data_IF_184245125494
#
_entry.id   IF_184245125494
#
_cell.length_a   1.000
_cell.length_b   1.000
_cell.length_c   1.000
_cell.angle_alpha   90.00
_cell.angle_beta   90.00
_cell.angle_gamma   90.00
#
_symmetry.space_group_name_H-M   'P 1'
#
loop_
_entity.id
_entity.type
_entity.pdbx_description
1 polymer ?
#
# COMPACT_ATOMS: atom_id res chain seq x y z
N UNK A 1 -26.07 7.90 12.84
CA UNK A 1 -25.25 8.29 13.95
C UNK A 1 -24.04 8.43 14.11
N UNK A 2 -23.90 9.91 14.28
CA UNK A 2 -22.33 10.39 14.40
C UNK A 2 -21.72 8.84 15.41
N UNK A 3 -20.15 8.57 14.51
CA UNK A 3 -18.97 8.13 15.24
C UNK A 3 -18.42 9.81 15.65
N UNK A 4 -18.85 10.31 17.15
CA UNK A 4 -17.85 10.92 17.74
C UNK A 4 -16.69 10.33 17.82
N UNK A 5 -15.22 10.95 17.30
CA UNK A 5 -13.82 10.63 17.36
C UNK A 5 -14.02 11.05 18.85
N UNK A 6 -13.68 9.91 19.84
CA UNK A 6 -13.73 10.28 21.29
C UNK A 6 -12.35 10.93 21.74
N UNK A 7 -12.16 12.71 21.38
CA UNK A 7 -11.44 13.43 21.72
C UNK A 7 -11.42 13.76 23.49
N UNK A 8 -11.24 12.45 24.02
CA UNK A 8 -11.47 12.73 25.58
C UNK A 8 -10.80 13.88 25.92
N UNK A 9 -11.25 14.87 26.38
CA UNK A 9 -11.81 16.49 27.23
C UNK A 9 -10.09 16.40 28.08
N UNK A 10 -8.85 16.45 26.75
CA UNK A 10 -8.08 16.68 27.63
C UNK A 10 -7.79 17.65 28.40
N UNK A 11 -7.21 17.67 29.58
CA UNK A 11 -7.27 19.42 30.37
C UNK A 11 -6.02 19.11 31.23
N UNK A 12 -5.31 18.50 30.92
CA UNK A 12 -3.35 18.98 30.95
C UNK A 12 -2.80 20.38 30.42
N UNK A 13 -1.85 20.33 30.76
CA UNK A 13 -1.38 21.89 30.41
C UNK A 13 -0.58 21.70 29.06
N UNK A 14 -0.85 20.61 28.32
CA UNK A 14 -0.03 20.82 26.74
C UNK A 14 -0.93 20.77 25.77
N UNK A 15 -0.85 22.08 25.12
CA UNK A 15 -1.95 22.34 23.98
C UNK A 15 -0.82 21.81 22.93
N UNK A 16 -1.16 20.09 22.27
CA UNK A 16 -0.39 19.68 21.14
C UNK A 16 -0.81 19.96 19.83
N UNK A 17 -0.06 20.66 19.28
CA UNK A 17 -0.41 21.04 17.64
C UNK A 17 0.39 20.84 16.59
N UNK A 18 0.02 19.82 15.88
CA UNK A 18 0.70 19.23 14.88
C UNK A 18 0.19 19.41 13.79
N UNK A 19 1.52 19.82 13.09
CA UNK A 19 1.13 19.90 11.71
C UNK A 19 1.54 18.87 10.52
N UNK A 20 1.01 18.60 9.13
CA UNK A 20 1.62 17.58 8.30
C UNK A 20 1.05 17.75 6.89
N UNK A 21 0.91 18.13 5.92
CA UNK A 21 0.77 18.14 4.77
C UNK A 21 -0.35 16.89 3.82
N UNK A 22 0.34 15.60 4.31
CA UNK A 22 -0.56 14.77 3.46
C UNK A 22 -0.59 13.29 5.22
N UNK A 23 -1.36 12.63 4.90
CA UNK A 23 -1.83 11.57 5.28
C UNK A 23 -2.07 10.41 4.95
N UNK A 24 -1.57 10.04 3.21
CA UNK A 24 -1.87 9.14 2.18
C UNK A 24 -0.54 9.48 1.18
N UNK A 25 -0.63 7.95 0.93
CA UNK A 25 0.46 8.01 0.11
C UNK A 25 0.14 6.46 -0.74
N UNK A 26 1.03 5.91 -1.82
CA UNK A 26 1.43 4.86 -2.54
C UNK A 26 2.49 3.81 -2.28
N UNK A 27 2.77 3.09 -1.87
CA UNK A 27 4.08 2.18 -1.77
C UNK A 27 4.18 1.76 -3.45
N UNK A 28 4.94 1.69 -4.33
CA UNK A 28 5.40 1.33 -5.27
C UNK A 28 6.09 -0.31 -5.25
N UNK A 29 6.11 -1.05 -5.66
CA UNK A 29 7.09 -2.57 -5.59
C UNK A 29 7.08 -3.04 -7.32
N UNK A 30 8.14 -3.56 -7.50
CA UNK A 30 8.67 -4.14 -8.89
C UNK A 30 9.14 -5.19 -9.06
N UNK A 31 8.91 -5.83 -10.03
CA UNK A 31 9.52 -7.73 -10.14
C UNK A 31 9.80 -7.79 -11.47
N UNK A 32 10.54 -8.29 -11.77
CA UNK A 32 11.20 -8.29 -13.52
C UNK A 32 12.01 -10.04 -13.34
N UNK A 33 11.36 -10.55 -13.93
CA UNK A 33 12.02 -12.32 -14.10
C UNK A 33 12.35 -12.53 -13.02
N UNK A 34 11.47 -12.58 -11.97
CA UNK A 34 12.02 -13.13 -10.66
C UNK A 34 12.91 -12.59 -10.03
N UNK A 35 12.98 -11.13 -10.03
CA UNK A 35 14.09 -10.61 -9.65
C UNK A 35 13.60 -9.37 -9.28
N UNK A 36 13.02 -9.24 -7.88
CA UNK A 36 12.66 -7.96 -7.20
C UNK A 36 13.47 -7.09 -7.30
N UNK A 37 12.75 -5.44 -7.52
CA UNK A 37 13.16 -4.32 -7.61
C UNK A 37 13.58 -3.80 -6.21
N UNK A 38 13.52 -2.58 -6.16
CA UNK A 38 13.83 -1.54 -5.22
C UNK A 38 11.94 -1.33 -4.43
N UNK A 39 11.41 -1.59 -3.50
CA UNK A 39 10.61 -1.20 -2.75
C UNK A 39 10.49 0.26 -2.92
N UNK A 40 10.20 1.35 -3.17
CA UNK A 40 9.85 2.77 -2.42
C UNK A 40 8.53 2.91 -1.46
N UNK A 41 8.95 2.90 -0.45
CA UNK A 41 8.03 3.70 0.81
C UNK A 41 7.34 4.72 0.34
N UNK A 42 6.34 4.90 1.50
CA UNK A 42 5.71 6.47 1.75
C UNK A 42 5.96 7.20 2.90
N UNK A 43 7.05 8.20 2.82
CA UNK A 43 7.71 9.18 4.23
C UNK A 43 6.57 10.15 4.13
N UNK A 44 6.45 10.48 4.87
CA UNK A 44 5.02 11.13 5.92
C UNK A 44 5.89 12.30 6.95
N UNK A 45 5.86 13.24 7.11
CA UNK A 45 6.09 13.72 8.27
C UNK A 45 5.17 14.94 9.40
N UNK A 46 5.58 14.76 10.38
CA UNK A 46 4.66 15.70 11.59
C UNK A 46 5.54 16.68 11.90
N UNK A 47 4.72 17.83 12.54
CA UNK A 47 5.71 18.60 12.98
C UNK A 47 4.75 19.67 14.37
N UNK A 48 5.62 19.50 14.63
CA UNK A 48 5.20 19.66 16.32
C UNK A 48 5.95 20.90 16.72
N UNK A 49 6.58 22.08 15.92
CA UNK A 49 6.87 23.48 16.59
C UNK A 49 5.99 24.01 16.74
N UNK A 50 4.70 24.24 17.50
CA UNK A 50 3.92 25.10 17.92
C UNK A 50 3.20 24.14 19.29
N UNK A 51 3.81 23.00 19.56
CA UNK A 51 3.45 22.35 20.50
C UNK A 51 3.84 22.90 21.79
N UNK A 52 3.23 23.08 22.98
CA UNK A 52 3.32 24.09 24.08
C UNK A 52 3.10 23.46 25.11
N UNK A 53 3.46 23.59 26.60
CA UNK A 53 2.96 23.45 27.62
C UNK A 53 3.18 24.45 28.61
N UNK A 54 2.04 24.47 29.35
CA UNK A 54 1.58 25.84 30.53
C UNK A 54 2.59 25.52 31.49
N UNK A 55 3.12 24.14 31.89
CA UNK A 55 3.78 23.76 32.97
C UNK A 55 5.39 23.47 33.07
N UNK A 56 5.75 23.32 31.43
CA UNK A 56 6.91 23.55 31.38
C UNK A 56 7.45 23.41 29.85
N UNK A 57 8.60 22.97 29.60
CA UNK A 57 9.23 23.17 28.04
C UNK A 57 8.38 21.55 27.66
N UNK A 58 8.72 21.52 26.73
CA UNK A 58 8.55 20.30 26.00
C UNK A 58 9.53 19.63 25.55
N UNK A 59 10.14 18.34 26.34
CA UNK A 59 11.11 17.60 25.78
C UNK A 59 11.62 16.62 25.10
N UNK A 60 9.99 16.32 24.76
CA UNK A 60 9.75 15.02 23.65
C UNK A 60 8.99 15.01 22.90
N UNK A 61 8.90 14.29 21.98
CA UNK A 61 7.73 13.96 20.78
C UNK A 61 8.31 12.87 20.64
N UNK A 62 6.84 12.30 19.75
CA UNK A 62 7.16 10.66 19.70
C UNK A 62 5.47 10.35 18.40
N UNK A 63 6.34 9.36 17.65
CA UNK A 63 5.57 8.99 16.47
C UNK A 63 5.17 7.08 17.03
N UNK A 64 3.88 6.47 17.31
CA UNK A 64 3.56 4.93 17.07
C UNK A 64 2.71 4.81 15.87
N UNK A 65 3.46 4.23 14.81
CA UNK A 65 2.75 3.70 13.23
C UNK A 65 1.87 2.95 13.22
N UNK A 66 1.82 2.13 14.14
CA UNK A 66 0.71 1.31 13.68
C UNK A 66 0.42 0.24 12.77
N UNK A 67 1.83 -0.30 12.72
CA UNK A 67 2.74 -1.13 11.75
C UNK A 67 3.72 -2.21 12.35
N UNK A 68 3.52 -2.47 13.49
CA UNK A 68 3.96 -3.26 15.11
C UNK A 68 5.74 -2.91 15.18
N UNK A 69 5.96 -1.99 14.81
CA UNK A 69 7.60 -1.40 14.39
C UNK A 69 7.73 -0.89 16.00
N UNK A 70 8.51 -0.24 16.57
CA UNK A 70 8.70 0.47 17.68
C UNK A 70 8.48 2.13 17.18
N UNK A 71 8.09 2.52 18.33
CA UNK A 71 8.21 4.07 18.52
C UNK A 71 9.14 5.18 18.22
N UNK A 72 9.04 5.95 17.70
CA UNK A 72 10.30 6.96 17.09
C UNK A 72 10.13 8.53 17.88
N UNK A 73 10.90 8.56 18.48
CA UNK A 73 11.04 9.56 19.27
C UNK A 73 12.25 10.88 18.77
N UNK A 74 12.03 12.06 19.67
CA UNK A 74 12.57 13.07 19.04
C UNK A 74 12.38 14.25 20.40
N UNK A 75 13.76 14.79 20.12
CA UNK A 75 13.55 16.12 21.07
C UNK A 75 13.63 17.14 20.56
N UNK A 76 12.65 17.95 20.42
CA UNK A 76 11.86 19.48 19.47
C UNK A 76 12.74 20.29 19.66
N UNK A 77 14.04 20.19 21.03
CA UNK A 77 14.79 21.44 20.99
C UNK A 77 15.93 21.07 20.14
N UNK A 78 16.36 20.22 19.00
CA UNK A 78 17.15 19.58 18.14
C UNK A 78 16.54 19.64 16.93
N UNK A 79 14.80 19.09 17.20
CA UNK A 79 14.15 19.19 15.69
C UNK A 79 12.70 18.95 16.51
N UNK A 80 12.11 20.24 15.51
CA UNK A 80 10.46 19.74 15.74
C UNK A 80 9.29 18.65 15.22
N UNK A 81 10.22 18.52 14.00
CA UNK A 81 9.73 17.70 12.97
C UNK A 81 10.33 16.03 13.38
N UNK A 82 9.19 15.15 12.98
CA UNK A 82 9.35 13.72 13.45
C UNK A 82 8.64 13.19 11.66
N UNK A 83 10.22 12.70 11.21
CA UNK A 83 9.11 11.68 10.21
C UNK A 83 9.55 10.31 9.72
N UNK A 84 8.36 9.03 9.28
CA UNK A 84 8.21 7.54 8.97
C UNK A 84 7.74 7.32 7.96
N UNK A 85 8.37 6.14 7.57
CA UNK A 85 8.40 6.08 6.30
C UNK A 85 7.66 4.42 7.04
N UNK A 86 6.49 3.89 5.71
CA UNK A 86 5.85 2.97 5.79
C UNK A 86 6.28 2.31 4.44
N UNK A 87 6.79 0.94 4.68
CA UNK A 87 6.80 -0.19 3.54
C UNK A 87 5.77 -1.03 3.49
N UNK A 88 4.82 -1.25 3.98
CA UNK A 88 3.56 -2.08 3.67
C UNK A 88 2.30 -1.16 3.88
N UNK A 89 1.08 -1.78 3.30
CA UNK A 89 -0.16 -0.88 3.30
C UNK A 89 -1.22 -1.46 3.85
N UNK A 90 -1.87 -0.34 4.57
CA UNK A 90 -3.10 -0.33 5.54
C UNK A 90 -3.32 1.40 5.66
N UNK A 91 -4.53 1.10 6.44
CA UNK A 91 -5.02 2.14 7.23
C UNK A 91 -4.21 2.35 9.06
N UNK A 92 -3.79 3.14 9.03
CA UNK A 92 -2.64 3.30 10.17
C UNK A 92 -3.38 3.77 11.43
N UNK A 93 -3.76 3.43 12.70
CA UNK A 93 -4.22 4.40 13.73
C UNK A 93 -2.83 4.97 14.06
N UNK A 94 -2.03 6.30 13.45
CA UNK A 94 -0.78 7.20 14.05
C UNK A 94 -1.18 7.61 15.47
N UNK A 95 -0.23 7.44 16.44
CA UNK A 95 -0.67 8.16 17.85
C UNK A 95 0.73 8.71 18.02
N UNK A 96 0.02 10.54 17.95
CA UNK A 96 1.02 11.57 17.95
C UNK A 96 1.62 11.72 19.56
N UNK A 97 2.77 12.01 19.77
CA UNK A 97 2.61 12.22 21.13
C UNK A 97 3.60 13.55 21.83
N UNK A 98 3.33 14.45 22.38
CA UNK A 98 4.37 15.36 22.90
C UNK A 98 4.79 15.31 24.88
N UNK A 99 5.50 15.17 24.98
CA UNK A 99 5.84 15.44 26.88
C UNK A 99 6.42 16.35 27.09
N UNK A 100 6.17 17.09 28.75
CA UNK A 100 6.75 17.62 29.07
C UNK A 100 7.68 18.00 29.88
N UNK A 101 8.70 18.99 30.29
CA UNK A 101 9.46 18.79 31.29
C UNK A 101 8.72 18.22 32.77
N UNK A 102 8.09 18.41 33.31
CA UNK A 102 6.77 18.00 34.36
C UNK A 102 6.86 16.86 34.44
N UNK A 103 6.91 15.80 33.37
CA UNK A 103 6.02 14.59 33.31
C UNK A 103 4.71 14.67 32.52
N UNK A 104 3.71 15.70 32.05
CA UNK A 104 2.95 15.47 31.30
C UNK A 104 3.00 15.11 29.97
N UNK A 105 1.96 14.28 29.42
CA UNK A 105 2.08 13.67 28.36
C UNK A 105 0.44 14.01 27.55
N UNK A 106 0.80 14.13 26.30
CA UNK A 106 -0.86 14.34 25.78
C UNK A 106 -0.80 13.49 24.21
N UNK A 107 -1.83 12.85 24.16
CA UNK A 107 -1.69 12.19 22.51
C UNK A 107 -2.76 12.30 21.75
N UNK A 108 -2.79 12.52 20.53
CA UNK A 108 -3.94 12.55 19.22
C UNK A 108 -3.13 11.30 18.69
N UNK A 109 -4.80 10.82 18.39
CA UNK A 109 -4.65 9.84 16.83
C UNK A 109 -4.50 10.62 15.53
N UNK A 110 -4.36 9.92 14.41
CA UNK A 110 -4.45 10.01 12.71
C UNK A 110 -4.21 9.14 11.86
N UNK A 111 -5.35 9.21 11.26
CA UNK A 111 -4.98 8.14 10.39
C UNK A 111 -4.39 8.32 8.74
N UNK A 112 -3.92 7.23 9.04
CA UNK A 112 -2.85 7.13 7.81
C UNK A 112 -2.98 6.50 6.66
N UNK A 113 -3.54 6.66 5.53
CA UNK A 113 -4.01 5.51 4.51
C UNK A 113 -3.05 5.28 3.37
N UNK A 114 -2.25 4.30 3.09
CA UNK A 114 -1.64 3.73 2.45
C UNK A 114 -1.65 2.26 1.60
N UNK A 115 -2.02 2.83 0.03
CA UNK A 115 -2.11 2.17 -0.85
C UNK A 115 -0.96 1.51 -1.30
N UNK A 116 -1.18 0.46 -2.50
CA UNK A 116 0.04 -0.15 -3.08
C UNK A 116 -0.06 -0.37 -4.48
N UNK A 117 0.99 -0.42 -4.86
CA UNK A 117 1.14 -0.48 -6.45
C UNK A 117 2.43 -1.38 -6.83
N UNK A 118 1.89 -2.74 -7.55
CA UNK A 118 2.89 -3.60 -7.71
C UNK A 118 3.24 -3.77 -9.65
N UNK A 119 3.97 -3.59 -9.80
CA UNK A 119 4.67 -3.91 -11.51
C UNK A 119 5.34 -4.96 -11.71
N UNK A 120 4.92 -6.15 -12.05
CA UNK A 120 5.45 -7.43 -12.10
C UNK A 120 5.45 -8.04 -13.76
N UNK A 121 7.03 -8.00 -14.49
CA UNK A 121 6.92 -8.57 -15.97
C UNK A 121 8.30 -9.96 -15.88
N UNK A 122 7.45 -10.66 -17.00
CA UNK A 122 8.28 -12.14 -17.37
C UNK A 122 8.09 -11.93 -18.69
N UNK A 123 9.50 -12.77 -19.18
CA UNK A 123 9.42 -12.66 -20.88
C UNK A 123 9.85 -14.01 -20.83
N UNK A 124 8.89 -14.45 -22.06
CA UNK A 124 8.97 -15.58 -22.84
C UNK A 124 8.56 -16.89 -21.67
N UNK A 125 7.12 -16.89 -21.62
CA UNK A 125 6.61 -17.83 -20.27
C UNK A 125 5.44 -18.51 -21.18
N UNK A 126 5.46 -19.71 -21.06
CA UNK A 126 4.31 -20.47 -21.54
C UNK A 126 3.34 -20.51 -20.24
N UNK A 127 3.34 -20.23 -18.84
CA UNK A 127 3.19 -19.59 -17.36
C UNK A 127 3.70 -19.05 -16.69
N UNK A 128 3.00 -17.68 -16.26
CA UNK A 128 3.06 -16.68 -14.98
C UNK A 128 2.43 -16.83 -14.13
N UNK A 129 3.03 -17.04 -12.68
CA UNK A 129 1.93 -16.93 -11.86
C UNK A 129 2.61 -15.87 -10.85
N UNK A 130 1.91 -14.91 -10.21
CA UNK A 130 2.37 -13.47 -9.79
C UNK A 130 1.38 -13.65 -8.05
N UNK A 131 2.05 -13.80 -6.96
CA UNK A 131 1.13 -13.48 -5.64
C UNK A 131 1.30 -12.45 -4.89
N UNK A 132 0.06 -11.78 -4.69
CA UNK A 132 0.58 -10.54 -3.45
C UNK A 132 -0.52 -10.69 -2.25
N UNK A 133 0.12 -10.02 -1.27
CA UNK A 133 -0.42 -10.18 -0.30
C UNK A 133 -1.71 -8.77 -0.06
N UNK A 134 -2.87 -9.50 0.21
CA UNK A 134 -3.89 -7.97 0.38
C UNK A 134 -4.23 -8.24 2.01
N UNK A 135 -3.36 -8.67 3.06
CA UNK A 135 -3.66 -8.24 4.53
C UNK A 135 -3.03 -6.99 4.58
N UNK A 136 -4.17 -5.88 5.12
CA UNK A 136 -3.93 -4.75 6.19
C UNK A 136 -2.33 -5.26 6.95
N UNK A 137 -1.23 -4.28 6.96
CA UNK A 137 -0.06 -4.68 8.35
C UNK A 137 -0.17 -3.64 9.23
N UNK A 138 -1.82 -3.34 9.61
CA UNK A 138 -1.99 -2.33 10.67
C UNK A 138 -1.69 -3.16 11.86
N UNK A 139 -2.11 -3.04 13.57
CA UNK A 139 -2.09 -3.64 14.78
C UNK A 139 -3.61 -4.82 14.72
N UNK A 140 -4.63 -3.82 13.95
CA UNK A 140 -6.10 -4.24 14.09
C UNK A 140 -6.35 -5.09 12.90
N UNK A 141 -5.46 -4.99 11.65
CA UNK A 141 -5.88 -5.87 10.48
C UNK A 141 -7.21 -5.16 9.42
N UNK A 142 -7.62 -3.70 9.97
CA UNK A 142 -8.87 -3.69 9.61
C UNK A 142 -8.68 -2.08 9.30
N UNK A 143 -8.74 -1.46 7.97
CA UNK A 143 -10.06 -2.05 7.38
C UNK A 143 -9.41 -2.87 6.27
N UNK A 144 -9.92 -4.21 5.85
CA UNK A 144 -9.60 -4.60 4.87
C UNK A 144 -9.68 -3.52 3.05
N UNK A 145 -8.90 -3.34 2.02
CA UNK A 145 -8.81 -2.79 1.13
C UNK A 145 -10.14 -2.40 0.65
N UNK A 146 -10.48 -1.71 -0.01
CA UNK A 146 -11.82 -1.64 -0.48
C UNK A 146 -11.38 -1.97 -2.22
N UNK A 147 -10.71 -1.90 -2.64
CA UNK A 147 -10.74 -3.05 -4.31
C UNK A 147 -9.20 -3.45 -4.47
N UNK A 148 -9.48 -4.54 -5.14
CA UNK A 148 -7.87 -4.97 -5.80
C UNK A 148 -8.18 -4.62 -7.60
N UNK A 149 -7.23 -3.19 -8.24
CA UNK A 149 -7.28 -3.38 -9.71
C UNK A 149 -6.54 -4.15 -10.43
N UNK A 150 -6.34 -4.68 -11.28
CA UNK A 150 -5.61 -5.56 -11.94
C UNK A 150 -5.50 -5.25 -13.42
N UNK A 151 -4.16 -4.98 -14.09
CA UNK A 151 -4.51 -4.78 -16.11
C UNK A 151 -3.15 -5.92 -16.02
N UNK A 152 -3.03 -7.00 -16.79
CA UNK A 152 -2.32 -7.69 -17.21
C UNK A 152 -2.55 -8.04 -18.72
N UNK A 153 -1.31 -7.04 -18.87
CA UNK A 153 -0.95 -7.40 -20.17
C UNK A 153 -0.02 -8.75 -21.25
N UNK A 154 -0.23 -9.46 -21.94
CA UNK A 154 -0.03 -10.67 -22.61
C UNK A 154 0.29 -9.99 -24.15
N UNK A 155 1.79 -10.05 -24.21
CA UNK A 155 2.73 -9.57 -26.16
C UNK A 155 2.94 -10.72 -26.37
N UNK A 156 2.59 -11.77 -27.79
CA UNK A 156 3.20 -12.81 -28.71
C UNK A 156 4.26 -11.85 -29.29
N UNK A 157 5.22 -12.15 -28.61
CA UNK A 157 6.68 -11.92 -29.46
C UNK A 157 7.21 -13.06 -30.06
N UNK A 158 7.66 -13.14 -31.14
CA UNK A 158 8.21 -14.25 -32.21
C UNK A 158 9.97 -13.99 -31.76
N UNK A 159 10.50 -14.49 -30.63
CA UNK A 159 12.02 -14.50 -30.37
C UNK A 159 12.40 -16.10 -30.69
N UNK A 160 11.82 -16.57 -31.33
CA UNK A 160 12.37 -17.99 -32.04
C UNK A 160 13.11 -17.50 -33.28
N UNK A 161 13.82 -17.70 -33.99
CA UNK A 161 15.13 -17.13 -35.37
C UNK A 161 13.90 -18.58 -35.98
N UNK A 162 13.24 -19.58 -35.61
CA UNK A 162 12.95 -20.66 -36.39
C UNK A 162 11.31 -20.58 -36.08
N UNK A 163 10.61 -19.52 -35.92
CA UNK A 163 9.10 -19.41 -35.09
C UNK A 163 8.07 -20.13 -35.94
N UNK A 164 7.07 -20.65 -35.82
CA UNK A 164 5.82 -20.90 -36.94
C UNK A 164 4.98 -19.35 -36.31
N UNK A 165 5.02 -18.32 -36.94
CA UNK A 165 3.94 -17.42 -36.36
C UNK A 165 2.79 -17.21 -36.18
N UNK A 166 2.14 -18.07 -35.59
CA UNK A 166 0.86 -18.90 -34.92
C UNK A 166 0.56 -17.72 -33.78
N UNK A 167 -1.13 -17.54 -33.48
CA UNK A 167 -1.56 -17.07 -32.33
C UNK A 167 -1.31 -17.65 -31.11
N UNK A 168 -0.63 -16.85 -29.70
CA UNK A 168 -0.73 -17.50 -28.44
C UNK A 168 -2.13 -17.23 -28.10
N UNK A 169 -2.60 -18.58 -27.52
CA UNK A 169 -3.91 -19.10 -26.95
C UNK A 169 -3.99 -18.83 -25.77
N UNK A 170 -4.32 -17.26 -24.91
CA UNK A 170 -3.84 -17.15 -23.36
C UNK A 170 -5.42 -16.75 -22.27
N UNK A 171 -4.91 -17.61 -20.98
CA UNK A 171 -5.77 -17.33 -20.45
C UNK A 171 -5.53 -16.54 -18.51
N UNK A 172 -6.13 -15.94 -18.70
CA UNK A 172 -5.98 -14.90 -17.77
C UNK A 172 -6.99 -15.35 -16.24
N UNK A 173 -6.24 -15.82 -15.14
CA UNK A 173 -7.13 -15.94 -13.84
C UNK A 173 -6.70 -14.94 -12.93
N UNK A 174 -7.85 -14.87 -11.86
CA UNK A 174 -7.42 -14.28 -10.42
C UNK A 174 -8.10 -14.92 -9.55
N UNK A 175 -7.50 -15.52 -8.57
CA UNK A 175 -7.86 -16.58 -7.12
C UNK A 175 -7.90 -15.55 -6.63
N UNK A 176 -8.82 -15.62 -5.11
CA UNK A 176 -8.94 -14.92 -4.00
C UNK A 176 -8.05 -15.91 -2.89
N UNK A 177 -7.91 -15.87 -1.77
CA UNK A 177 -6.61 -15.90 -0.63
C UNK A 177 -7.62 -17.75 -0.01
N UNK A 178 -8.90 -17.93 -0.76
CA UNK A 178 -9.41 -19.68 -0.81
C UNK A 178 -9.00 -20.31 -1.75
N UNK A 179 -8.36 -19.66 -2.44
CA UNK A 179 -7.85 -20.77 -3.69
C UNK A 179 -9.82 -21.02 -4.63
N UNK A 180 -9.94 -19.98 -4.56
CA UNK A 180 -11.70 -19.57 -5.56
C UNK A 180 -11.53 -18.91 -6.27
N UNK A 181 -11.57 -19.26 -8.24
CA UNK A 181 -11.25 -18.22 -9.15
C UNK A 181 -12.79 -17.03 -9.21
N UNK A 182 -12.04 -15.87 -8.91
CA UNK A 182 -13.02 -15.13 -8.83
C UNK A 182 -12.77 -14.19 -10.07
N UNK A 183 -12.12 -14.27 -11.20
CA UNK A 183 -12.70 -13.84 -12.44
C UNK A 183 -11.44 -14.65 -13.18
N UNK A 184 -12.02 -14.93 -14.63
CA UNK A 184 -10.73 -15.14 -15.59
C UNK A 184 -11.51 -14.63 -17.13
N UNK A 185 -10.44 -14.64 -17.83
CA UNK A 185 -10.78 -14.35 -19.32
C UNK A 185 -9.58 -15.18 -20.25
N UNK A 186 -9.93 -15.20 -21.77
CA UNK A 186 -9.38 -16.05 -22.59
C UNK A 186 -9.24 -15.18 -23.57
N UNK A 187 -8.04 -15.15 -25.12
CA UNK A 187 -7.47 -14.56 -26.04
C UNK A 187 -6.85 -15.07 -27.06
N UNK A 188 -6.86 -14.91 -27.81
CA UNK A 188 -5.93 -15.24 -28.78
C UNK A 188 -4.89 -14.25 -29.55
N UNK A 189 -3.74 -14.45 -29.08
CA UNK A 189 -3.24 -13.34 -29.81
C UNK A 189 -2.34 -13.34 -30.69
N UNK A 190 -2.67 -12.63 -31.96
CA UNK A 190 -1.86 -13.04 -33.30
C UNK A 190 -0.50 -12.52 -32.68
N UNK A 191 0.27 -12.54 -33.73
CA UNK A 191 2.11 -12.75 -33.86
C UNK A 191 2.01 -10.82 -33.90
N UNK A 192 3.21 -11.02 -33.16
CA UNK A 192 3.72 -9.81 -32.55
C UNK A 192 2.50 -8.35 -32.19
N UNK A 193 1.37 -9.27 -31.78
CA UNK A 193 0.15 -8.24 -31.05
C UNK A 193 0.62 -8.64 -29.74
N UNK A 194 -0.35 -7.52 -28.90
CA UNK A 194 -0.63 -7.81 -27.55
C UNK A 194 -2.10 -8.16 -27.05
N UNK A 195 -2.36 -8.69 -25.77
CA UNK A 195 -3.68 -8.24 -25.28
C UNK A 195 -3.71 -7.93 -24.04
N UNK A 196 -4.85 -6.61 -23.53
CA UNK A 196 -4.50 -6.56 -21.93
C UNK A 196 -5.91 -6.91 -21.52
N UNK A 197 -5.91 -7.65 -20.12
CA UNK A 197 -6.98 -7.96 -19.30
C UNK A 197 -7.07 -7.19 -18.54
N UNK A 198 -8.52 -6.45 -17.63
CA UNK A 198 -8.54 -5.66 -16.32
C UNK A 198 -9.48 -5.90 -16.42
N UNK A 199 -9.23 -5.85 -14.66
CA UNK A 199 -10.11 -6.49 -13.71
C UNK A 199 -10.33 -5.43 -12.08
N UNK A 200 -10.90 -5.47 -11.91
CA UNK A 200 -11.29 -5.06 -10.17
C UNK A 200 -12.27 -5.65 -9.63
N UNK A 201 -12.11 -6.20 -8.55
CA UNK A 201 -12.53 -6.70 -7.38
C UNK A 201 -12.94 -6.09 -6.18
N UNK A 202 -13.84 -5.79 -5.78
CA UNK A 202 -14.28 -5.61 -4.69
C UNK A 202 -14.36 -6.23 -3.60
N UNK A 203 -14.96 -7.85 -3.60
CA UNK A 203 -14.91 -8.56 -2.71
C UNK A 203 -13.96 -8.95 -2.05
N UNK A 204 -13.48 -8.66 -1.21
CA UNK A 204 -11.78 -8.49 -0.36
C UNK A 204 -11.90 -9.33 0.55
N UNK A 205 -11.32 -10.25 0.50
CA UNK A 205 -10.39 -10.66 1.67
C UNK A 205 -8.90 -10.94 1.89
N UNK A 206 -8.56 -10.80 3.06
CA UNK A 206 -7.05 -10.63 4.02
C UNK A 206 -6.42 -11.89 3.03
N UNK A 207 -5.28 -11.60 2.94
CA UNK A 207 -4.25 -13.05 2.88
C UNK A 207 -3.75 -12.92 1.14
N UNK A 208 -2.99 -13.87 0.88
CA UNK A 208 -2.34 -13.56 -0.94
C UNK A 208 -3.25 -14.32 -1.50
N UNK A 209 -3.35 -13.64 -2.70
CA UNK A 209 -4.50 -13.73 -4.08
C UNK A 209 -2.98 -14.02 -4.61
N UNK A 210 -3.76 -14.74 -6.21
CA UNK A 210 -3.04 -15.05 -7.41
C UNK A 210 -3.45 -14.86 -8.43
N UNK A 211 -2.35 -14.18 -9.40
CA UNK A 211 -2.74 -13.76 -10.76
C UNK A 211 -1.95 -14.69 -11.50
N UNK A 212 -2.99 -14.96 -12.25
CA UNK A 212 -2.10 -16.20 -13.41
C UNK A 212 -2.16 -16.00 -15.20
N UNK A 213 -1.30 -16.11 -15.68
CA UNK A 213 -1.23 -15.98 -17.35
C UNK A 213 -0.94 -17.27 -17.54
N UNK A 214 -1.75 -18.06 -18.71
CA UNK A 214 -1.39 -19.19 -18.94
C UNK A 214 -1.92 -19.84 -20.40
N UNK A 215 -0.19 -20.01 -21.17
CA UNK A 215 -0.54 -20.24 -22.58
C UNK A 215 -1.14 -21.71 -23.11
N UNK A 216 -2.31 -22.13 -23.67
CA UNK A 216 -2.73 -23.20 -23.63
C UNK A 216 -2.11 -23.83 -24.80
N UNK A 217 -1.38 -23.18 -25.82
CA UNK A 217 -0.61 -24.29 -26.84
C UNK A 217 0.53 -23.73 -26.55
N UNK A 218 1.62 -24.40 -27.87
CA UNK A 218 3.06 -24.67 -27.81
C UNK A 218 3.61 -23.13 -27.83
N UNK A 219 3.04 -22.26 -27.41
CA UNK A 219 3.30 -20.31 -27.64
C UNK A 219 3.99 -20.22 -26.26
N UNK A 220 4.73 -19.22 -26.16
CA UNK A 220 5.09 -18.43 -25.20
C UNK A 220 5.26 -16.81 -25.20
N UNK A 221 4.56 -16.09 -24.38
CA UNK A 221 4.62 -14.83 -24.27
C UNK A 221 4.84 -13.92 -23.48
N UNK A 222 5.34 -12.79 -23.55
CA UNK A 222 5.81 -11.43 -22.44
C UNK A 222 4.93 -11.47 -21.44
N UNK A 223 4.68 -11.20 -20.23
CA UNK A 223 3.71 -10.90 -19.48
C UNK A 223 4.23 -9.12 -18.69
N UNK A 224 3.11 -8.40 -18.77
CA UNK A 224 3.30 -7.24 -17.73
C UNK A 224 2.02 -7.36 -16.92
N UNK A 225 2.30 -7.36 -15.61
CA UNK A 225 0.83 -7.29 -14.88
C UNK A 225 1.50 -5.96 -13.68
N UNK A 226 0.00 -5.14 -13.87
CA UNK A 226 0.03 -4.20 -12.69
C UNK A 226 -1.05 -4.42 -12.08
N UNK A 227 -0.79 -4.26 -10.76
CA UNK A 227 -1.99 -4.50 -9.40
C UNK A 227 -2.00 -3.31 -8.54
N UNK A 228 -2.99 -2.96 -7.85
CA UNK A 228 -3.53 -2.07 -7.21
C UNK A 228 -3.92 -2.64 -5.90
N UNK A 229 -3.75 -2.21 -4.92
CA UNK A 229 -4.34 -2.58 -3.82
C UNK A 229 -5.02 -1.47 -3.69
N UNK A 230 -6.03 -1.11 -3.16
CA UNK A 230 -6.08 0.36 -2.68
C UNK A 230 -7.44 0.22 -1.31
N UNK A 231 -7.66 1.36 -0.74
CA UNK A 231 -8.28 1.47 0.21
C UNK A 231 -9.12 2.55 -0.02
N UNK A 232 -10.55 2.29 1.01
CA UNK A 232 -11.61 3.83 0.34
C UNK A 232 -11.15 4.57 0.33
N UNK A 233 -11.74 5.73 -0.07
CA UNK A 233 -11.21 7.41 -0.63
C UNK A 233 -11.98 7.85 1.33
N UNK A 234 -11.28 9.19 1.72
CA UNK A 234 -11.67 9.35 3.18
C UNK A 234 -11.26 8.34 4.15
N UNK A 235 -10.73 7.58 3.75
CA UNK A 235 -10.07 6.68 4.88
C UNK A 235 -8.99 7.15 5.77
N UNK A 236 -8.49 8.20 5.22
CA UNK A 236 -7.11 9.09 6.12
C UNK A 236 -7.65 10.20 6.46
N UNK A 237 -7.15 11.28 7.27
CA UNK A 237 -7.37 12.33 8.08
C UNK A 237 -6.94 13.07 6.93
N UNK A 238 -8.16 14.20 7.13
CA UNK A 238 -7.98 15.64 5.95
C UNK A 238 -6.35 16.07 6.44
N UNK A 239 -5.26 16.71 5.58
CA UNK A 239 -4.20 17.11 5.97
C UNK A 239 -4.49 18.85 6.55
N UNK A 240 -3.29 19.04 7.34
CA UNK A 240 -3.25 19.68 8.33
C UNK A 240 -2.25 20.69 8.31
N UNK A 241 -1.92 21.36 7.04
CA UNK A 241 -0.76 22.38 6.69
C UNK A 241 -1.19 23.61 7.30
N UNK A 242 0.00 24.37 8.08
CA UNK A 242 0.09 25.78 8.24
C UNK A 242 -0.64 26.80 7.15
#
# INVERSE_FOLDING_TARGET
GDEDSDTGDYSGPIDLIVYYDSTSGMIEESENNGQAGQTTGVELSFDFADTTSDDGSITKIMIEPDDGSDPVEGDPSDNAVISYTWLTHGVFTVTLTAEDSEGNSHSIMVKVKIDMHIVWSETNKATSSMTFDATPDCEDGDPLPDRITVSSNAQNNPDSLFGGGGSAEVTWSLDNPSEEEVSSDSGSIANQQDETWDYTSRDMQSGIWTLSVEVTNDDTVDVSNDVTIAYAEGAEDPTNSR
#
